data_IF_772835838048
#
_entry.id   IF_772835838048
#
_cell.length_a   1.000
_cell.length_b   1.000
_cell.length_c   1.000
_cell.angle_alpha   90.00
_cell.angle_beta   90.00
_cell.angle_gamma   90.00
#
_symmetry.space_group_name_H-M   'P 1'
#
loop_
_entity.id
_entity.type
_entity.pdbx_description
1 polymer ?
#
# COMPACT_ATOMS: atom_id res chain seq x y z
N UNK A 1 22.98 10.00 -29.27
CA UNK A 1 22.25 10.68 -28.34
C UNK A 1 23.15 12.08 -27.93
N UNK A 2 22.17 13.16 -28.26
CA UNK A 2 23.11 13.97 -28.11
C UNK A 2 23.40 15.17 -26.39
N UNK A 3 23.96 15.30 -26.09
CA UNK A 3 24.34 16.34 -25.06
C UNK A 3 23.77 17.83 -24.64
N UNK A 4 22.43 17.68 -25.47
CA UNK A 4 21.62 18.94 -25.70
C UNK A 4 20.30 17.92 -24.79
N UNK A 5 19.99 16.71 -24.65
CA UNK A 5 18.77 15.96 -24.33
C UNK A 5 19.17 15.63 -22.85
N UNK A 6 21.18 15.76 -22.84
CA UNK A 6 21.08 15.42 -21.10
C UNK A 6 21.01 17.01 -20.46
N UNK A 7 21.31 17.68 -20.42
CA UNK A 7 21.19 19.59 -20.11
C UNK A 7 19.73 19.68 -19.81
N UNK A 8 18.97 19.33 -20.85
CA UNK A 8 17.69 19.77 -21.11
C UNK A 8 16.86 18.79 -19.80
N UNK A 9 17.18 16.94 -19.68
CA UNK A 9 16.74 16.35 -18.40
C UNK A 9 17.45 16.97 -17.46
N UNK A 10 18.62 16.96 -17.09
CA UNK A 10 19.06 17.62 -15.61
C UNK A 10 18.31 19.03 -15.55
N UNK A 11 17.75 19.85 -16.18
CA UNK A 11 17.39 20.82 -15.82
C UNK A 11 15.83 20.63 -15.27
N UNK A 12 15.16 19.76 -15.91
CA UNK A 12 14.18 19.21 -16.04
C UNK A 12 13.65 18.55 -14.28
N UNK A 13 14.70 17.66 -14.66
CA UNK A 13 14.79 17.14 -13.10
C UNK A 13 15.39 17.98 -11.64
N UNK A 14 16.20 19.16 -11.95
CA UNK A 14 16.26 19.72 -11.08
C UNK A 14 14.99 20.64 -10.67
N UNK A 15 14.17 21.01 -11.98
CA UNK A 15 12.97 22.06 -11.58
C UNK A 15 12.02 20.89 -10.83
N UNK A 16 11.70 20.02 -10.99
CA UNK A 16 10.61 18.50 -10.79
C UNK A 16 11.03 18.17 -8.96
N UNK A 17 12.69 18.82 -8.96
CA UNK A 17 13.05 18.29 -7.41
C UNK A 17 12.37 19.28 -6.66
N UNK A 18 13.37 20.33 -6.73
CA UNK A 18 13.02 21.53 -6.16
C UNK A 18 10.92 21.82 -6.07
N UNK A 19 10.57 21.84 -6.92
CA UNK A 19 9.17 21.69 -6.87
C UNK A 19 8.33 20.38 -5.71
N UNK A 20 9.10 19.08 -5.85
CA UNK A 20 8.79 18.59 -4.36
C UNK A 20 9.02 18.67 -3.33
N UNK A 21 10.37 19.64 -3.19
CA UNK A 21 11.16 19.85 -2.37
C UNK A 21 9.89 21.32 -1.52
N UNK A 22 9.95 21.83 -2.51
CA UNK A 22 9.00 23.33 -2.08
C UNK A 22 7.55 22.74 -1.98
N UNK A 23 6.95 21.38 -2.19
CA UNK A 23 5.71 21.12 -2.24
C UNK A 23 5.81 20.35 -0.81
N UNK A 24 6.95 19.53 -0.53
CA UNK A 24 7.36 18.92 0.60
C UNK A 24 7.22 19.67 2.04
N UNK A 25 7.91 20.93 1.95
CA UNK A 25 8.34 21.53 2.88
C UNK A 25 7.02 22.49 3.00
N UNK A 26 6.50 22.86 2.56
CA UNK A 26 5.08 24.13 2.82
C UNK A 26 4.23 23.25 2.88
N UNK A 27 3.91 21.50 2.75
CA UNK A 27 2.72 20.86 3.72
C UNK A 27 3.40 20.56 4.37
N UNK A 28 4.51 20.55 5.37
CA UNK A 28 4.57 20.40 6.76
C UNK A 28 3.81 19.68 7.41
N UNK A 29 3.84 17.96 6.84
CA UNK A 29 3.37 17.36 6.45
C UNK A 29 3.62 16.22 7.18
N UNK A 30 4.81 16.11 7.57
CA UNK A 30 5.36 14.72 8.29
C UNK A 30 4.25 14.24 9.34
N UNK A 31 3.46 14.74 9.92
CA UNK A 31 2.36 14.23 10.93
C UNK A 31 1.35 13.95 9.53
N UNK A 32 0.56 14.36 9.20
CA UNK A 32 -0.73 13.59 8.25
C UNK A 32 0.19 12.12 7.27
N UNK A 33 1.82 12.61 6.65
CA UNK A 33 2.40 11.30 6.18
C UNK A 33 2.37 10.12 7.66
N UNK A 34 2.80 10.08 8.36
CA UNK A 34 2.63 9.60 9.74
C UNK A 34 1.45 8.88 9.95
N UNK A 35 0.84 9.82 9.97
CA UNK A 35 -0.87 9.25 10.21
C UNK A 35 -1.08 8.42 8.97
N UNK A 36 -0.96 8.81 8.08
CA UNK A 36 -1.05 7.50 6.59
C UNK A 36 -0.33 6.84 6.36
N UNK A 37 0.46 6.40 6.94
CA UNK A 37 1.47 5.34 7.17
C UNK A 37 0.42 3.96 8.46
N UNK A 38 0.62 4.87 9.11
CA UNK A 38 0.02 4.53 10.44
C UNK A 38 -1.35 3.78 10.25
N UNK A 39 -2.01 4.63 9.90
CA UNK A 39 -3.54 4.10 9.26
C UNK A 39 -3.29 2.76 7.84
N UNK A 40 -2.28 2.88 7.35
CA UNK A 40 -2.37 1.51 6.04
C UNK A 40 -1.64 0.79 6.75
N UNK A 41 -0.53 0.46 7.62
CA UNK A 41 -0.07 -0.25 8.33
C UNK A 41 -1.06 -1.16 8.75
N UNK A 42 -1.94 -0.21 9.64
CA UNK A 42 -2.94 -1.04 10.59
C UNK A 42 -4.10 -1.47 9.36
N UNK A 43 -4.56 -1.05 8.55
CA UNK A 43 -5.57 -1.38 7.18
C UNK A 43 -4.69 -3.18 7.10
N UNK A 44 -3.52 -2.93 6.61
CA UNK A 44 -3.04 -4.26 5.87
C UNK A 44 -2.93 -5.06 6.95
N UNK A 45 -2.66 -4.55 8.45
CA UNK A 45 -2.66 -5.70 9.66
C UNK A 45 -4.33 -6.61 9.55
N UNK A 46 -5.52 -5.53 9.53
CA UNK A 46 -6.44 -5.79 10.03
C UNK A 46 -6.74 -7.10 8.95
N UNK A 47 -6.40 -6.69 7.58
CA UNK A 47 -6.52 -7.72 6.64
C UNK A 47 -6.36 -8.66 6.03
N UNK A 48 -5.11 -8.72 6.62
CA UNK A 48 -4.52 -9.73 6.62
C UNK A 48 -5.01 -10.86 7.92
N UNK A 49 -5.41 -10.18 9.29
CA UNK A 49 -6.15 -11.17 10.08
C UNK A 49 -7.73 -11.74 9.24
N UNK A 50 -8.06 -10.73 8.87
CA UNK A 50 -9.56 -10.58 7.77
C UNK A 50 -9.54 -12.43 7.09
N UNK A 51 -8.33 -12.66 6.06
CA UNK A 51 -7.97 -13.11 5.21
C UNK A 51 -7.40 -14.29 5.95
N UNK A 52 -6.84 -14.26 7.28
CA UNK A 52 -7.03 -15.89 8.13
C UNK A 52 -7.74 -16.32 8.68
N UNK A 53 -8.42 -15.53 9.30
CA UNK A 53 -10.04 -15.99 9.70
C UNK A 53 -11.10 -16.74 8.96
N UNK A 54 -11.01 -15.80 7.47
CA UNK A 54 -11.65 -16.09 6.20
C UNK A 54 -11.30 -17.61 6.14
N UNK A 55 -10.08 -18.12 5.77
CA UNK A 55 -9.62 -19.08 5.17
C UNK A 55 -9.92 -20.61 5.82
N UNK A 56 -9.67 -19.84 7.54
CA UNK A 56 -9.90 -20.66 8.83
C UNK A 56 -11.82 -20.95 8.93
N UNK A 57 -12.40 -20.40 8.36
CA UNK A 57 -13.84 -20.44 8.25
C UNK A 57 -13.90 -21.68 7.25
N UNK A 58 -13.53 -20.65 6.26
CA UNK A 58 -13.77 -21.90 4.64
C UNK A 58 -12.92 -23.15 4.95
N UNK A 59 -11.97 -23.35 5.78
CA UNK A 59 -11.82 -25.15 5.87
C UNK A 59 -12.99 -25.89 6.87
N UNK A 60 -13.53 -24.96 7.92
CA UNK A 60 -14.04 -25.11 8.91
C UNK A 60 -15.18 -25.92 7.95
N UNK A 61 -15.58 -24.50 7.09
CA UNK A 61 -17.57 -24.83 6.74
C UNK A 61 -17.52 -26.09 5.98
N UNK A 62 -15.77 -26.02 4.87
CA UNK A 62 -16.04 -27.38 4.12
C UNK A 62 -15.96 -28.59 4.53
N UNK A 63 -15.07 -28.62 5.55
CA UNK A 63 -14.76 -29.66 6.71
C UNK A 63 -16.33 -30.41 7.35
N UNK A 64 -17.35 -29.18 7.38
CA UNK A 64 -18.23 -29.21 8.31
C UNK A 64 -19.44 -30.17 6.90
N UNK A 65 -19.37 -29.19 5.85
CA UNK A 65 -19.73 -29.99 4.97
C UNK A 65 -19.85 -31.48 4.39
N UNK A 66 -18.95 -31.69 4.25
CA UNK A 66 -17.82 -33.26 4.18
C UNK A 66 -18.64 -33.88 5.12
N UNK A 67 -18.98 -34.05 6.57
CA UNK A 67 -19.17 -34.66 7.65
C UNK A 67 -20.44 -34.31 7.76
N UNK A 68 -21.42 -33.24 7.20
CA UNK A 68 -22.66 -33.82 7.12
C UNK A 68 -23.47 -34.31 5.98
N UNK A 69 -22.55 -33.93 4.45
CA UNK A 69 -22.36 -34.77 3.12
C UNK A 69 -22.49 -36.07 3.58
N UNK A 70 -21.96 -36.72 4.21
CA UNK A 70 -21.34 -37.70 3.82
C UNK A 70 -22.59 -39.11 4.74
N UNK A 71 -23.34 -38.33 5.47
CA UNK A 71 -24.60 -39.13 6.24
C UNK A 71 -26.01 -39.32 5.58
N UNK A 72 -26.08 -39.23 4.68
CA UNK A 72 -27.32 -39.67 3.67
C UNK A 72 -27.36 -40.12 2.24
#
# INVERSE_FOLDING_TARGET
MSQVDDKVRGNVNEAVGNAKQVVGDATDNESLQAEGKGQEVKGQAQQALGDAKEAIGNALENLGNTIKGSGN
#
